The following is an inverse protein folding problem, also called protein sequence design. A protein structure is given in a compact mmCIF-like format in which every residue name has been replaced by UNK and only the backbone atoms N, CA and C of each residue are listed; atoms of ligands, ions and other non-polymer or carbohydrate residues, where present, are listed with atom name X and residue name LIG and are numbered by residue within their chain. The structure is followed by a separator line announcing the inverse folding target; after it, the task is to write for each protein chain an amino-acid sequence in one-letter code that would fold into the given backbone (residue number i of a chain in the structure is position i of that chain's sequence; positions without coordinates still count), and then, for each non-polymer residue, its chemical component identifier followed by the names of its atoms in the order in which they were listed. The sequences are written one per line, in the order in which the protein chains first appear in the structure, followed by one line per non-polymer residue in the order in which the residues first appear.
data_IF_966576554422
#
_entry.id   IF_966576554422
#
_cell.length_a   1.000
_cell.length_b   1.000
_cell.length_c   1.000
_cell.angle_alpha   90.00
_cell.angle_beta   90.00
_cell.angle_gamma   90.00
#
_symmetry.space_group_name_H-M   'P 1'
#
loop_
_entity.id
_entity.type
_entity.pdbx_description
1 polymer ?
#
# COMPACT_ATOMS: atom_id res chain seq x y z
N UNK A 1 -24.15 0.69 0.17
CA UNK A 1 -22.37 0.79 0.22
C UNK A 1 -21.54 -0.20 -0.49
N UNK A 2 -20.77 -0.08 -1.17
CA UNK A 2 -19.73 -1.21 -2.24
C UNK A 2 -18.86 -1.90 -0.91
N UNK A 3 -18.52 -1.57 0.04
CA UNK A 3 -17.75 -2.03 1.26
C UNK A 3 -16.68 -1.51 1.00
N UNK A 4 -16.17 -0.84 -0.32
CA UNK A 4 -14.63 -0.38 -0.47
C UNK A 4 -13.64 0.15 0.71
N UNK A 5 -13.01 0.11 1.22
CA UNK A 5 -12.15 1.06 2.51
C UNK A 5 -11.56 2.18 1.86
N UNK A 6 -11.82 3.12 2.45
CA UNK A 6 -11.49 4.55 1.29
C UNK A 6 -10.25 4.54 2.06
N UNK A 7 -9.25 5.88 1.78
CA UNK A 7 -8.16 6.32 2.35
C UNK A 7 -8.16 7.52 2.29
N UNK A 8 -8.00 8.84 2.93
CA UNK A 8 -7.96 9.96 3.13
C UNK A 8 -6.83 10.90 3.38
N UNK A 9 -5.53 9.84 3.76
CA UNK A 9 -4.49 10.60 4.03
C UNK A 9 -3.99 10.20 4.87
N UNK A 10 -2.52 10.30 5.16
CA UNK A 10 -1.57 9.91 6.23
C UNK A 10 -0.47 11.31 6.74
N UNK A 11 -0.22 10.76 8.19
CA UNK A 11 0.51 11.86 8.90
C UNK A 11 2.05 11.16 9.02
N UNK A 12 2.88 11.32 7.82
CA UNK A 12 4.00 10.52 7.80
C UNK A 12 5.10 11.24 8.37
N UNK A 13 6.11 10.43 9.03
CA UNK A 13 7.48 11.08 9.58
C UNK A 13 8.78 10.36 9.18
N UNK A 14 9.59 10.01 8.08
CA UNK A 14 10.59 9.27 7.84
C UNK A 14 11.89 9.95 8.39
N UNK A 15 12.48 9.03 8.99
CA UNK A 15 13.47 9.49 10.13
C UNK A 15 15.01 8.97 9.24
N UNK A 16 15.21 9.93 8.74
CA UNK A 16 16.27 10.10 8.35
C UNK A 16 17.84 10.25 8.57
N UNK A 17 19.12 9.79 8.31
CA UNK A 17 20.40 9.79 8.57
C UNK A 17 20.59 10.92 9.27
N UNK A 18 21.56 11.02 10.82
CA UNK A 18 21.78 12.13 11.08
C UNK A 18 20.73 12.96 11.99
N UNK A 19 19.68 12.43 12.46
CA UNK A 19 18.18 12.51 13.54
C UNK A 19 17.46 13.43 12.57
N UNK A 20 17.48 13.94 11.12
CA UNK A 20 16.68 14.81 10.42
C UNK A 20 15.55 13.86 10.71
N UNK A 21 13.77 14.82 10.44
CA UNK A 21 12.88 14.28 10.07
C UNK A 21 11.96 14.78 9.45
N UNK A 22 11.64 13.90 7.84
CA UNK A 22 11.61 14.30 6.84
C UNK A 22 9.74 14.04 7.00
N UNK A 23 8.66 15.12 6.75
CA UNK A 23 7.33 14.78 6.92
C UNK A 23 6.47 15.33 5.55
N UNK A 24 7.32 14.76 4.44
CA UNK A 24 7.36 15.83 2.84
C UNK A 24 5.77 14.61 2.27
N UNK A 25 6.04 13.46 2.72
CA UNK A 25 5.41 12.67 2.38
C UNK A 25 3.62 12.21 2.83
N UNK A 26 3.56 13.47 4.10
CA UNK A 26 2.04 14.17 4.45
C UNK A 26 1.23 14.26 3.68
N UNK A 27 -0.16 13.73 3.63
CA UNK A 27 -0.82 14.33 2.93
C UNK A 27 -2.63 14.29 3.31
N UNK A 28 -3.49 15.07 3.17
CA UNK A 28 -4.51 14.86 3.76
C UNK A 28 -5.69 15.27 2.31
N UNK A 29 -7.39 14.73 2.50
CA UNK A 29 -8.08 14.56 1.62
C UNK A 29 -8.95 16.37 1.56
N UNK A 30 -9.06 16.69 -0.02
CA UNK A 30 -9.50 17.88 0.73
C UNK A 30 -8.48 19.27 0.93
N UNK A 31 -7.22 18.82 1.30
CA UNK A 31 -5.99 19.68 1.23
C UNK A 31 -5.56 19.74 0.26
N UNK A 32 -4.64 21.12 -0.35
CA UNK A 32 -4.06 21.19 -0.88
C UNK A 32 -4.31 20.36 -2.84
N UNK A 33 -5.60 19.91 -3.09
CA UNK A 33 -6.07 19.55 -4.17
C UNK A 33 -5.92 18.05 -3.75
N UNK A 34 -5.59 17.35 -2.51
CA UNK A 34 -5.73 16.11 -2.30
C UNK A 34 -6.92 15.39 -2.65
N UNK A 35 -7.21 14.40 -3.42
CA UNK A 35 -7.91 13.73 -3.24
C UNK A 35 -8.02 12.33 -2.87
N UNK A 36 -9.13 11.38 -2.06
CA UNK A 36 -9.20 10.54 -1.72
C UNK A 36 -9.25 9.09 -2.52
N UNK A 37 -8.43 8.08 -2.08
CA UNK A 37 -8.52 6.84 -3.20
C UNK A 37 -8.83 5.75 -2.54
N UNK A 38 -8.94 4.37 -2.81
CA UNK A 38 -9.42 3.37 -2.16
C UNK A 38 -8.05 2.59 -1.63
N UNK A 39 -8.03 2.32 -0.19
CA UNK A 39 -6.56 1.55 -0.05
C UNK A 39 -7.36 -0.20 -0.31
N UNK A 40 -8.37 -0.41 -0.46
CA UNK A 40 -8.89 -1.83 -0.47
C UNK A 40 -10.15 -1.76 -1.46
N UNK A 41 -10.13 -2.70 -2.36
CA UNK A 41 -11.74 -3.14 -3.01
C UNK A 41 -12.52 -3.95 -2.21
N UNK A 42 -13.48 -3.50 -2.16
CA UNK A 42 -14.41 -4.65 -1.22
C UNK A 42 -14.30 -6.00 -2.21
N UNK A 43 -14.29 -6.12 -3.30
CA UNK A 43 -13.72 -7.34 -3.88
C UNK A 43 -13.00 -7.17 -5.31
N UNK A 44 -11.58 -7.33 -4.87
CA UNK A 44 -10.69 -7.12 -6.08
C UNK A 44 -10.61 -8.12 -6.71
N UNK A 45 -10.39 -8.20 -8.24
CA UNK A 45 -10.54 -9.02 -9.41
C UNK A 45 -9.40 -8.71 -9.98
N UNK A 46 -8.48 -9.60 -10.87
CA UNK A 46 -7.75 -9.34 -11.47
C UNK A 46 -8.54 -9.15 -13.13
N UNK A 47 -7.72 -8.11 -13.53
CA UNK A 47 -6.70 -7.04 -12.98
C UNK A 47 -7.26 -5.52 -12.82
N UNK A 48 -7.85 -5.65 -11.69
CA UNK A 48 -8.28 -4.16 -11.00
C UNK A 48 -7.09 -3.44 -10.98
N UNK A 49 -7.49 -2.19 -11.36
CA UNK A 49 -6.04 -0.94 -11.21
C UNK A 49 -7.10 0.06 -10.78
N UNK A 50 -6.47 0.37 -9.40
CA UNK A 50 -7.50 1.67 -8.76
C UNK A 50 -6.09 2.82 -8.21
N UNK A 51 -6.66 3.48 -8.39
CA UNK A 51 -6.05 4.77 -7.30
C UNK A 51 -6.18 4.69 -5.46
N UNK A 52 -4.66 4.39 -4.48
CA UNK A 52 -4.68 4.55 -3.42
C UNK A 52 -5.31 5.90 -2.95
N UNK A 53 -4.55 6.94 -3.42
CA UNK A 53 -4.40 8.22 -2.98
C UNK A 53 -3.97 9.25 -4.30
N UNK A 54 -3.99 10.50 -4.29
CA UNK A 54 -3.64 11.46 -4.98
C UNK A 54 -3.57 12.95 -4.62
N UNK A 55 -2.27 13.46 -5.29
CA UNK A 55 -2.38 15.04 -4.79
C UNK A 55 -0.54 14.70 -5.39
N UNK A 56 -1.22 16.12 -6.68
CA UNK A 56 -0.01 16.13 -7.76
C UNK A 56 1.40 16.90 -7.21
N UNK A 57 2.27 15.89 -7.35
CA UNK A 57 3.70 15.70 -6.76
C UNK A 57 3.74 15.67 -5.61
N UNK A 58 3.06 15.01 -5.09
CA UNK A 58 3.19 14.34 -3.69
C UNK A 58 2.89 13.40 -3.00
N UNK A 59 1.50 12.46 -3.75
CA UNK A 59 0.85 11.48 -3.15
C UNK A 59 0.12 10.93 -4.33
N UNK A 60 0.90 9.95 -5.06
CA UNK A 60 0.22 8.79 -6.33
C UNK A 60 -0.18 7.76 -6.70
N UNK A 61 -0.07 6.70 -5.43
CA UNK A 61 0.01 5.69 -5.49
C UNK A 61 -1.43 4.81 -6.52
N UNK A 62 -0.91 4.20 -6.99
CA UNK A 62 -1.91 3.32 -7.78
C UNK A 62 -1.76 1.61 -7.20
N UNK A 63 -2.67 0.95 -7.05
CA UNK A 63 -2.45 -0.33 -7.16
C UNK A 63 -2.97 -1.07 -8.90
N UNK A 64 -2.36 -1.98 -8.34
CA UNK A 64 -2.80 -2.83 -9.89
C UNK A 64 -2.62 -4.69 -9.16
N UNK A 65 -4.03 -5.42 -9.24
CA UNK A 65 -4.04 -6.98 -8.74
C UNK A 65 -3.88 -7.55 -9.31
N UNK A 66 -2.79 -8.47 -9.31
CA UNK A 66 -2.27 -9.41 -10.09
C UNK A 66 -2.22 -11.00 -9.93
N UNK A 67 -2.85 -11.15 -8.46
CA UNK A 67 -2.78 -12.95 -7.97
C UNK A 67 -3.95 -12.58 -7.05
N UNK A 68 -5.01 -13.32 -6.82
CA UNK A 68 -5.76 -13.82 -5.69
C UNK A 68 -5.76 -15.25 -5.21
N UNK A 69 -6.18 -15.60 -4.25
CA UNK A 69 -6.55 -16.69 -3.53
C UNK A 69 -5.25 -17.75 -3.17
N UNK A 70 -4.18 -17.11 -3.14
CA UNK A 70 -2.82 -18.17 -3.30
C UNK A 70 -2.89 -18.12 -1.52
N UNK A 71 -1.61 -18.66 -1.08
CA UNK A 71 -0.91 -18.90 0.48
C UNK A 71 0.25 -18.05 0.19
N UNK A 72 0.35 -17.76 1.40
CA UNK A 72 1.78 -17.15 1.69
C UNK A 72 1.89 -17.46 3.27
N UNK A 73 3.36 -17.44 3.86
CA UNK A 73 4.34 -17.56 4.79
C UNK A 73 5.06 -16.52 5.54
N UNK A 74 4.72 -16.00 6.54
CA UNK A 74 5.29 -14.70 7.24
C UNK A 74 5.47 -15.18 8.66
N UNK A 75 6.44 -14.31 9.35
CA UNK A 75 6.78 -14.48 10.60
C UNK A 75 5.52 -14.95 11.40
N UNK A 76 4.51 -14.40 11.46
CA UNK A 76 2.82 -14.25 12.04
C UNK A 76 2.50 -15.90 11.54
N UNK A 77 2.75 -16.51 10.51
CA UNK A 77 2.33 -17.99 10.23
C UNK A 77 1.67 -18.28 8.82
N UNK A 78 1.28 -19.08 8.47
CA UNK A 78 0.29 -19.42 6.77
C UNK A 78 -0.43 -19.05 7.00
N UNK A 79 -0.59 -17.86 6.12
CA UNK A 79 -2.22 -17.11 5.28
C UNK A 79 -2.80 -17.83 4.22
N UNK A 80 -3.80 -17.51 4.17
CA UNK A 80 -4.66 -18.15 3.01
C UNK A 80 -5.23 -16.94 2.40
N UNK A 81 -5.57 -17.29 1.04
CA UNK A 81 -6.88 -16.19 0.11
C UNK A 81 -5.88 -14.93 0.18
N UNK A 82 -4.81 -14.98 -0.25
CA UNK A 82 -3.77 -13.96 -0.08
C UNK A 82 -4.15 -13.29 -1.67
N UNK A 83 -4.40 -11.75 -1.34
CA UNK A 83 -4.02 -11.03 -2.70
C UNK A 83 -2.71 -10.51 -2.65
N UNK A 84 -2.43 -10.19 -3.91
CA UNK A 84 -1.23 -9.71 -4.81
C UNK A 84 -1.23 -8.61 -5.33
N UNK A 85 -0.96 -7.61 -5.07
CA UNK A 85 -1.20 -6.17 -5.88
C UNK A 85 0.42 -5.75 -6.46
N UNK A 86 0.73 -5.04 -7.29
CA UNK A 86 1.61 -4.54 -7.90
C UNK A 86 1.58 -3.09 -7.52
N UNK A 87 2.43 -2.21 -6.59
CA UNK A 87 1.98 -0.94 -6.21
C UNK A 87 2.86 0.05 -6.63
N UNK A 88 2.57 1.26 -7.38
CA UNK A 88 3.61 2.11 -8.14
C UNK A 88 3.07 3.78 -8.08
N UNK A 89 3.72 4.63 -8.18
CA UNK A 89 3.38 6.06 -8.45
C UNK A 89 3.73 6.74 -9.86
N UNK A 90 3.57 7.35 -10.07
CA UNK A 90 3.63 8.24 -11.68
C UNK A 90 4.50 9.20 -11.21
N UNK A 91 5.21 9.79 -10.10
CA UNK A 91 5.96 10.26 -9.20
C UNK A 91 7.34 10.00 -9.30
N UNK A 92 7.19 8.36 -8.95
CA UNK A 92 8.22 7.53 -8.97
C UNK A 92 8.38 5.92 -9.56
N UNK A 93 8.15 6.32 -11.01
CA UNK A 93 7.67 5.69 -12.41
C UNK A 93 9.02 4.34 -12.23
N UNK A 94 9.98 4.32 -11.56
CA UNK A 94 10.81 3.09 -11.60
C UNK A 94 10.97 2.48 -10.12
N UNK A 95 10.12 2.42 -9.21
CA UNK A 95 10.17 2.28 -7.72
C UNK A 95 8.53 1.38 -8.28
N UNK A 96 8.50 0.01 -7.71
CA UNK A 96 7.37 -0.75 -7.75
C UNK A 96 7.56 -1.91 -6.63
N UNK A 97 6.56 -1.87 -5.57
CA UNK A 97 6.29 -2.73 -4.69
C UNK A 97 5.31 -3.67 -4.79
N UNK A 98 5.50 -5.21 -4.45
CA UNK A 98 4.69 -6.06 -3.95
C UNK A 98 3.78 -6.24 -3.12
N UNK A 99 2.61 -5.91 -3.29
CA UNK A 99 2.42 -6.58 -1.62
C UNK A 99 1.73 -7.52 -1.63
N UNK A 100 0.94 -8.22 -0.30
CA UNK A 100 0.38 -9.18 0.06
C UNK A 100 -0.35 -8.72 0.72
N UNK A 101 -1.55 -9.63 0.60
CA UNK A 101 -2.99 -9.00 2.07
C UNK A 101 -3.66 -9.88 1.85
N UNK A 102 -3.67 -10.42 3.37
CA UNK A 102 -4.62 -11.67 4.44
C UNK A 102 -6.29 -10.87 4.74
N UNK A 103 -6.91 -11.28 4.42
CA UNK A 103 -8.50 -11.05 4.87
C UNK A 103 -8.17 -11.02 6.20
N UNK A 104 -9.41 -10.00 6.74
CA UNK A 104 -9.06 -9.48 8.20
C UNK A 104 -7.87 -8.83 9.05
N UNK A 105 -6.90 -9.25 8.37
CA UNK A 105 -5.66 -8.78 8.28
C UNK A 105 -5.26 -7.20 7.80
N UNK A 106 -4.88 -7.20 6.33
CA UNK A 106 -4.69 -5.94 5.48
C UNK A 106 -2.96 -6.83 4.77
N UNK A 107 -2.22 -5.89 5.12
CA UNK A 107 -1.02 -5.89 4.43
C UNK A 107 -0.04 -7.17 5.29
N UNK A 108 0.26 -8.14 4.68
CA UNK A 108 1.22 -8.89 5.72
C UNK A 108 2.62 -9.27 4.85
N UNK A 109 3.04 -8.53 3.47
CA UNK A 109 4.09 -8.57 3.36
C UNK A 109 4.33 -7.38 2.18
N UNK A 110 5.18 -6.22 2.14
CA UNK A 110 5.78 -5.65 1.32
C UNK A 110 6.98 -6.02 0.71
N UNK A 111 7.53 -5.83 -0.55
CA UNK A 111 8.73 -6.32 -1.01
C UNK A 111 8.55 -5.28 -2.28
N UNK A 112 10.22 -4.20 -2.64
CA UNK A 112 10.64 -3.99 -3.56
C UNK A 112 10.59 -4.67 -4.88
N UNK A 113 10.47 -4.73 -5.94
CA UNK A 113 10.33 -5.08 -7.21
C UNK A 113 11.64 -4.43 -7.66
N UNK A 114 11.35 -3.30 -7.35
CA UNK A 114 12.36 -2.47 -8.30
C UNK A 114 12.45 -1.20 -7.38
N UNK A 115 13.47 -0.29 -7.15
CA UNK A 115 14.12 0.66 -6.35
C UNK A 115 15.01 0.59 -5.20
N UNK A 116 14.55 1.01 -3.94
CA UNK A 116 15.57 0.88 -3.04
C UNK A 116 15.17 -0.40 -2.42
N UNK A 117 15.64 -0.94 -1.64
CA UNK A 117 15.67 -2.74 -1.38
C UNK A 117 14.19 -1.94 -0.10
N UNK A 118 13.27 -2.48 0.11
CA UNK A 118 12.47 -2.43 1.39
C UNK A 118 11.92 -4.13 1.33
N UNK A 119 11.80 -4.65 2.49
CA UNK A 119 10.99 -5.82 3.11
C UNK A 119 10.18 -5.66 4.03
N UNK A 120 8.72 -5.30 3.92
CA UNK A 120 8.21 -5.47 5.65
C UNK A 120 7.50 -6.73 5.59
N UNK A 121 7.12 -7.68 6.58
CA UNK A 121 6.35 -8.85 7.00
C UNK A 121 6.04 -8.53 8.28
N UNK A 122 4.76 -9.82 8.47
CA UNK A 122 3.98 -9.47 9.47
C UNK A 122 4.63 -10.33 10.28
N UNK A 123 5.06 -10.04 11.71
CA UNK A 123 5.59 -10.78 12.79
C UNK A 123 4.52 -11.13 13.58
N UNK A 124 3.38 -10.49 14.62
CA UNK A 124 2.69 -10.67 15.07
C UNK A 124 1.41 -9.31 15.29
N UNK A 125 0.40 -9.75 15.58
CA UNK A 125 -0.78 -9.15 15.65
C UNK A 125 -1.18 -9.51 17.07
N UNK A 126 -1.65 -7.82 18.28
CA UNK A 126 -1.41 -8.11 19.65
C UNK A 126 -3.10 -7.50 19.41
N UNK A 127 -3.86 -8.09 19.83
CA UNK A 127 -5.10 -7.55 20.52
C UNK A 127 -5.26 -6.12 21.59
#
# INVERSE_FOLDING_TARGET
KRGNVWYFGEKTAAYLPGGKIDRSGSWEAGVKDGEPGIIMLANPQIPDAYRQEYQKGNAEDTAWVVNRGTSASVPFGTLHNVLTSLEFARIEPKVVDQKLYAPRIGIIQETALTGPPEVAKLVRIIK
#
